data_IF_589733213871
#
_entry.id   IF_589733213871
#
_cell.length_a   1.000
_cell.length_b   1.000
_cell.length_c   1.000
_cell.angle_alpha   90.00
_cell.angle_beta   90.00
_cell.angle_gamma   90.00
#
_symmetry.space_group_name_H-M   'P 1'
#
loop_
_entity.id
_entity.type
_entity.pdbx_description
1 polymer ?
#
# COMPACT_ATOMS: atom_id res chain seq x y z
N UNK A 1 5.22 23.86 53.60
CA UNK A 1 4.32 24.85 54.27
C UNK A 1 4.54 26.36 54.23
N UNK A 2 3.91 27.01 53.88
CA UNK A 2 3.68 28.62 54.20
C UNK A 2 3.19 29.61 53.00
N UNK A 3 2.06 29.33 52.77
CA UNK A 3 0.97 30.32 52.59
C UNK A 3 1.06 31.75 52.68
N UNK A 4 1.19 32.72 51.75
CA UNK A 4 1.04 33.77 51.93
C UNK A 4 -0.03 34.67 51.12
N UNK A 5 -1.37 34.47 51.00
CA UNK A 5 -2.53 35.05 50.39
C UNK A 5 -2.42 36.66 51.11
N UNK A 6 -2.44 37.53 49.59
CA UNK A 6 -3.18 38.57 49.75
C UNK A 6 -3.77 39.38 48.88
N UNK A 7 -4.75 39.24 48.64
CA UNK A 7 -6.28 40.10 48.02
C UNK A 7 -6.26 41.44 48.07
N UNK A 8 -6.21 41.88 47.30
CA UNK A 8 -6.64 43.20 46.95
C UNK A 8 -7.86 43.38 45.76
N UNK A 9 -9.42 43.36 46.11
CA UNK A 9 -10.82 43.21 45.41
C UNK A 9 -10.90 44.87 44.76
N UNK A 10 -11.65 44.73 43.87
CA UNK A 10 -12.88 46.31 43.87
C UNK A 10 -12.20 47.24 42.53
N UNK A 11 -12.87 47.16 42.18
CA UNK A 11 -14.44 47.93 41.26
C UNK A 11 -15.37 47.50 40.31
N UNK A 12 -16.33 46.93 40.48
CA UNK A 12 -17.16 46.91 39.33
C UNK A 12 -17.64 48.01 38.51
N UNK A 13 -17.81 48.21 37.17
CA UNK A 13 -18.67 48.94 36.70
C UNK A 13 -19.67 48.40 35.69
N UNK A 14 -20.68 48.16 36.11
CA UNK A 14 -22.11 47.95 35.91
C UNK A 14 -22.54 49.03 34.70
N UNK A 15 -22.50 48.64 33.80
CA UNK A 15 -23.44 49.55 32.30
C UNK A 15 -24.32 48.14 31.32
N UNK A 16 -25.60 47.97 31.85
CA UNK A 16 -26.12 47.28 31.06
C UNK A 16 -27.03 47.78 29.78
N UNK A 17 -26.78 46.87 29.18
CA UNK A 17 -27.80 46.75 28.07
C UNK A 17 -28.45 46.21 26.18
N UNK A 18 -28.95 44.99 26.88
CA UNK A 18 -29.88 44.30 25.82
C UNK A 18 -29.19 44.61 24.07
N UNK A 19 -29.28 43.26 23.72
CA UNK A 19 -28.73 43.63 22.17
C UNK A 19 -27.87 41.64 21.53
N UNK A 20 -28.89 40.68 21.36
CA UNK A 20 -28.96 40.11 20.50
C UNK A 20 -28.44 38.35 20.84
N UNK A 21 -29.18 37.45 20.49
CA UNK A 21 -29.16 36.23 21.12
C UNK A 21 -27.83 35.47 20.93
N UNK A 22 -27.28 34.47 21.94
CA UNK A 22 -26.13 33.62 21.30
C UNK A 22 -25.70 32.48 23.19
N UNK A 23 -26.24 31.91 23.20
CA UNK A 23 -26.45 30.76 24.31
C UNK A 23 -24.96 30.14 23.95
N UNK A 24 -24.43 29.86 25.08
CA UNK A 24 -23.40 28.70 25.13
C UNK A 24 -24.02 27.41 25.02
N UNK A 25 -23.79 26.91 24.10
CA UNK A 25 -23.55 24.78 24.54
C UNK A 25 -22.25 24.47 24.07
N UNK A 26 -21.52 24.16 24.62
CA UNK A 26 -20.87 22.51 24.27
C UNK A 26 -21.22 21.58 23.28
N UNK A 27 -20.63 21.82 21.84
CA UNK A 27 -20.61 20.80 20.93
C UNK A 27 -19.97 19.32 20.96
N UNK A 28 -20.01 18.54 22.23
CA UNK A 28 -19.76 17.25 21.76
C UNK A 28 -19.43 17.08 20.59
N UNK A 29 -18.16 16.18 20.59
CA UNK A 29 -17.57 15.25 19.58
C UNK A 29 -18.93 15.25 18.15
N UNK A 30 -18.85 15.55 16.77
CA UNK A 30 -19.49 15.29 16.04
C UNK A 30 -19.20 13.58 15.76
N UNK A 31 -19.67 12.76 15.58
CA UNK A 31 -19.26 11.47 14.46
C UNK A 31 -18.41 11.59 13.52
N UNK A 32 -17.50 11.25 13.42
CA UNK A 32 -16.79 11.49 12.00
C UNK A 32 -17.21 10.25 11.26
N UNK A 33 -18.17 10.88 10.46
CA UNK A 33 -19.00 9.68 9.54
C UNK A 33 -17.33 8.79 8.88
N UNK A 34 -17.61 7.49 9.54
CA UNK A 34 -16.59 6.20 8.91
C UNK A 34 -17.34 6.77 7.60
N UNK A 35 -16.40 7.56 6.43
CA UNK A 35 -16.21 6.87 5.27
C UNK A 35 -15.67 5.97 5.02
N UNK A 36 -16.04 4.71 5.36
CA UNK A 36 -15.48 3.30 4.72
C UNK A 36 -15.94 4.05 2.86
N UNK A 37 -14.17 3.87 2.70
CA UNK A 37 -13.91 3.82 1.48
C UNK A 37 -14.66 2.77 0.77
N UNK A 38 -15.57 2.85 -0.03
CA UNK A 38 -15.47 2.27 -0.84
C UNK A 38 -14.89 1.74 -1.92
N UNK A 39 -14.15 0.47 -1.30
CA UNK A 39 -13.26 0.03 -2.60
C UNK A 39 -13.51 -0.80 -3.48
N UNK A 40 -13.86 -0.08 -3.95
CA UNK A 40 -14.00 -0.64 -5.91
C UNK A 40 -13.55 -1.64 -5.92
N UNK A 41 -14.06 -2.88 -5.29
CA UNK A 41 -13.46 -4.10 -5.60
C UNK A 41 -12.69 -4.28 -7.26
N UNK A 42 -11.94 -3.52 -7.65
CA UNK A 42 -11.35 -3.28 -8.87
C UNK A 42 -10.79 -4.83 -8.97
N UNK A 43 -11.38 -5.67 -10.00
CA UNK A 43 -10.81 -6.51 -10.45
C UNK A 43 -8.93 -6.80 -10.79
N UNK A 44 -8.43 -7.51 -9.32
CA UNK A 44 -6.76 -7.44 -9.55
C UNK A 44 -5.91 -7.77 -10.73
N UNK A 45 -6.55 -8.32 -11.62
CA UNK A 45 -6.08 -8.35 -13.32
C UNK A 45 -6.26 -7.20 -13.92
N UNK A 46 -6.87 -6.48 -13.91
CA UNK A 46 -6.98 -5.00 -14.29
C UNK A 46 -6.33 -4.24 -13.88
N UNK A 47 -6.16 -3.52 -12.93
CA UNK A 47 -4.95 -3.01 -11.98
C UNK A 47 -4.07 -3.39 -12.45
N UNK A 48 -2.94 -2.22 -13.25
CA UNK A 48 -1.80 -2.29 -13.67
C UNK A 48 -1.12 -1.54 -12.64
N UNK A 49 -1.10 -0.98 -11.40
CA UNK A 49 -0.38 -0.55 -10.45
C UNK A 49 0.18 0.91 -11.10
N UNK A 50 0.87 1.68 -10.23
CA UNK A 50 1.20 2.85 -10.25
C UNK A 50 2.75 2.38 -10.63
N UNK A 51 2.93 3.07 -12.15
CA UNK A 51 4.54 3.01 -12.19
C UNK A 51 4.70 2.97 -13.85
N UNK A 52 5.89 3.09 -14.53
CA UNK A 52 6.16 3.43 -15.76
C UNK A 52 5.93 2.42 -16.75
N UNK A 53 5.10 1.06 -16.67
CA UNK A 53 5.08 0.10 -17.29
C UNK A 53 3.64 -0.21 -17.24
N UNK A 54 3.36 0.63 -18.60
CA UNK A 54 1.56 0.67 -18.79
C UNK A 54 1.00 -0.27 -19.79
N UNK A 55 2.09 -0.95 -20.27
CA UNK A 55 1.72 -2.25 -21.10
C UNK A 55 2.84 -3.51 -21.21
N UNK A 56 2.18 -4.45 -21.46
CA UNK A 56 3.30 -5.51 -21.95
C UNK A 56 2.69 -6.22 -22.89
N UNK A 57 3.22 -6.75 -24.03
CA UNK A 57 2.97 -7.71 -24.89
C UNK A 57 3.81 -9.02 -24.26
N UNK A 58 2.83 -10.31 -23.98
CA UNK A 58 3.28 -11.22 -23.96
C UNK A 58 2.77 -12.33 -25.05
N UNK A 59 4.27 -13.21 -25.47
CA UNK A 59 4.23 -14.67 -26.72
C UNK A 59 4.11 -15.99 -25.39
N UNK A 60 4.47 -16.67 -26.23
CA UNK A 60 4.65 -17.81 -25.82
C UNK A 60 5.88 -17.58 -25.10
N UNK A 61 6.03 -18.54 -23.61
CA UNK A 61 6.87 -18.82 -22.80
C UNK A 61 8.42 -18.73 -23.84
N UNK A 62 9.25 -17.85 -23.07
CA UNK A 62 10.78 -17.65 -23.30
C UNK A 62 11.60 -18.76 -22.18
N UNK A 63 12.48 -19.39 -22.34
CA UNK A 63 12.59 -20.43 -21.54
C UNK A 63 14.13 -19.40 -21.58
N UNK A 64 14.78 -19.48 -21.72
CA UNK A 64 16.18 -18.38 -21.60
C UNK A 64 16.20 -16.98 -21.27
N UNK A 65 14.80 -16.12 -21.23
CA UNK A 65 14.45 -15.16 -20.58
C UNK A 65 14.38 -15.58 -19.07
N UNK A 66 13.25 -16.87 -18.76
CA UNK A 66 13.15 -17.41 -17.28
C UNK A 66 13.97 -17.68 -16.94
N UNK A 67 14.78 -18.62 -17.39
CA UNK A 67 16.14 -18.89 -16.92
C UNK A 67 16.97 -17.55 -15.95
N UNK A 68 17.50 -16.86 -16.94
CA UNK A 68 18.12 -15.44 -16.52
C UNK A 68 17.07 -14.89 -15.23
N UNK A 69 15.68 -14.83 -15.77
CA UNK A 69 15.07 -14.22 -14.48
C UNK A 69 15.14 -14.90 -13.09
N UNK A 70 15.21 -16.29 -13.64
CA UNK A 70 15.49 -16.97 -12.05
C UNK A 70 16.63 -16.41 -11.35
N UNK A 71 17.58 -16.39 -12.27
CA UNK A 71 19.25 -15.75 -11.71
C UNK A 71 18.99 -14.60 -11.36
N UNK A 72 18.13 -13.44 -11.59
CA UNK A 72 17.92 -12.28 -10.35
C UNK A 72 16.99 -12.34 -9.59
N UNK A 73 15.68 -13.38 -9.83
CA UNK A 73 14.90 -13.69 -8.72
C UNK A 73 15.90 -14.28 -7.17
N UNK A 74 16.75 -14.93 -7.94
CA UNK A 74 17.57 -15.52 -6.64
C UNK A 74 18.72 -14.51 -6.06
N UNK A 75 19.09 -13.29 -6.61
CA UNK A 75 20.04 -12.77 -6.15
C UNK A 75 19.42 -11.76 -5.40
N UNK A 76 18.00 -11.41 -5.98
CA UNK A 76 17.64 -9.77 -5.70
C UNK A 76 15.99 -9.61 -4.34
N UNK A 77 15.15 -11.12 -4.51
CA UNK A 77 14.31 -11.68 -3.91
C UNK A 77 13.95 -12.64 -3.25
N UNK A 78 15.03 -13.54 -3.40
CA UNK A 78 14.85 -15.21 -2.60
C UNK A 78 14.91 -15.04 -1.17
N UNK A 79 15.14 -13.99 -0.83
CA UNK A 79 15.17 -13.27 0.90
C UNK A 79 14.18 -13.54 1.48
N UNK A 80 13.14 -12.80 0.44
CA UNK A 80 11.76 -12.33 1.23
C UNK A 80 10.79 -13.04 0.75
N UNK A 81 10.99 -14.04 -0.40
CA UNK A 81 10.18 -14.80 -1.31
C UNK A 81 10.02 -15.67 -1.87
N UNK A 82 9.80 -16.93 -1.34
CA UNK A 82 9.45 -18.30 -1.92
C UNK A 82 8.60 -18.88 -2.82
N UNK A 83 8.69 -19.43 -4.13
CA UNK A 83 7.33 -19.62 -4.91
C UNK A 83 6.11 -20.48 -4.46
N UNK A 84 6.53 -21.81 -3.16
CA UNK A 84 5.19 -21.80 -2.92
C UNK A 84 4.74 -21.53 -1.57
N UNK A 85 5.60 -21.02 -0.91
CA UNK A 85 5.70 -20.98 0.51
C UNK A 85 5.84 -19.32 0.85
N UNK A 86 4.53 -18.75 1.94
CA UNK A 86 4.75 -17.44 2.48
C UNK A 86 6.04 -17.82 3.31
N UNK A 87 6.71 -16.73 3.49
CA UNK A 87 7.80 -16.38 4.41
C UNK A 87 7.85 -14.59 5.42
N UNK A 88 8.69 -13.69 4.90
CA UNK A 88 8.51 -12.21 4.89
C UNK A 88 7.44 -12.08 3.67
N UNK A 89 7.33 -11.95 2.78
CA UNK A 89 6.47 -11.71 1.98
C UNK A 89 5.75 -13.12 1.19
N UNK A 90 4.46 -12.71 0.56
CA UNK A 90 3.56 -13.66 0.40
C UNK A 90 4.46 -14.56 -0.83
N UNK A 91 3.60 -15.79 -1.21
CA UNK A 91 4.06 -16.55 -2.10
C UNK A 91 3.72 -16.44 -3.66
N UNK A 92 4.74 -16.56 -4.21
CA UNK A 92 4.66 -16.22 -5.71
C UNK A 92 4.22 -16.96 -6.73
N UNK A 93 4.08 -18.62 -6.38
CA UNK A 93 3.20 -19.61 -7.14
C UNK A 93 2.11 -18.81 -7.55
N UNK A 94 1.84 -18.88 -9.07
CA UNK A 94 0.70 -18.31 -9.97
C UNK A 94 0.43 -16.84 -9.72
N UNK A 95 1.43 -15.95 -9.35
CA UNK A 95 1.12 -14.58 -9.38
C UNK A 95 0.53 -14.12 -10.76
N UNK A 96 0.97 -14.52 -11.43
CA UNK A 96 0.34 -14.12 -12.82
C UNK A 96 -0.98 -14.50 -13.29
N UNK A 97 -1.44 -15.01 -12.57
CA UNK A 97 -3.06 -15.66 -12.73
C UNK A 97 -3.83 -14.96 -11.40
N UNK A 98 -3.23 -13.96 -10.50
CA UNK A 98 -3.46 -12.82 -9.62
C UNK A 98 -3.41 -11.50 -9.65
N UNK A 99 -2.31 -11.23 -10.59
CA UNK A 99 -2.09 -9.87 -10.84
C UNK A 99 -1.84 -9.39 -12.24
N UNK A 100 -1.95 -8.32 -12.74
CA UNK A 100 -1.73 -8.30 -14.37
C UNK A 100 -0.10 -7.87 -14.42
N UNK A 101 0.38 -8.43 -15.75
CA UNK A 101 2.08 -8.24 -16.21
C UNK A 101 2.84 -6.91 -15.64
N UNK A 102 1.55 -5.91 -16.30
CA UNK A 102 2.22 -4.78 -15.55
C UNK A 102 2.15 -4.44 -14.17
N UNK A 103 1.29 -4.61 -13.11
CA UNK A 103 1.72 -4.61 -11.81
C UNK A 103 2.29 -5.02 -10.75
N UNK A 104 2.89 -6.62 -11.74
CA UNK A 104 3.96 -7.16 -10.80
C UNK A 104 5.29 -6.13 -11.77
N UNK A 105 5.37 -6.10 -12.90
CA UNK A 105 6.35 -5.05 -13.15
C UNK A 105 6.45 -3.82 -12.44
N UNK A 106 5.67 -3.09 -12.40
CA UNK A 106 5.58 -2.20 -11.21
C UNK A 106 6.09 -2.12 -9.86
N UNK A 107 5.06 -3.25 -9.06
CA UNK A 107 5.46 -3.81 -7.93
C UNK A 107 7.54 -4.00 -7.59
N UNK A 108 8.04 -4.50 -8.52
CA UNK A 108 9.40 -4.97 -8.59
C UNK A 108 10.25 -3.23 -8.48
N UNK A 109 9.63 -2.30 -9.61
CA UNK A 109 10.41 -1.23 -9.98
C UNK A 109 10.21 -0.27 -9.09
N UNK A 110 9.12 0.19 -8.20
CA UNK A 110 8.66 1.13 -8.14
C UNK A 110 8.14 0.74 -6.16
N UNK A 111 8.16 -0.52 -5.59
CA UNK A 111 7.31 -1.01 -4.59
C UNK A 111 7.04 0.37 -3.47
N UNK A 112 8.10 1.38 -3.14
CA UNK A 112 7.20 2.26 -2.44
C UNK A 112 5.97 3.42 -2.80
N UNK A 113 6.13 3.58 -3.91
CA UNK A 113 5.41 4.21 -4.49
C UNK A 113 4.02 3.85 -4.66
N UNK A 114 3.91 2.09 -5.31
CA UNK A 114 2.83 0.77 -5.44
C UNK A 114 2.39 1.10 -4.01
N UNK A 115 3.18 0.83 -2.76
CA UNK A 115 2.68 1.43 -1.69
C UNK A 115 1.86 2.45 -1.15
N UNK A 116 2.86 3.40 -1.48
CA UNK A 116 2.03 4.95 -1.21
C UNK A 116 0.37 4.73 -2.08
N UNK A 117 0.22 4.73 -3.06
CA UNK A 117 -0.81 4.98 -3.90
C UNK A 117 -1.91 4.04 -4.09
N UNK A 118 -1.21 2.74 -4.70
CA UNK A 118 -2.11 1.78 -5.18
C UNK A 118 -2.98 0.63 -3.56
N UNK A 119 -4.15 0.94 -4.03
CA UNK A 119 -4.71 0.24 -2.95
C UNK A 119 -4.37 -1.50 -2.83
N UNK A 120 -4.45 -2.01 -3.70
CA UNK A 120 -3.70 -3.45 -3.37
C UNK A 120 -2.55 -3.71 -2.46
N UNK A 121 -1.24 -2.82 -3.25
CA UNK A 121 -0.34 -2.82 -2.30
C UNK A 121 -0.15 -2.28 -0.41
N UNK A 122 -0.85 -1.71 -0.65
CA UNK A 122 -1.33 -0.87 0.45
C UNK A 122 -2.42 -2.36 1.51
N UNK A 123 -2.95 -2.59 1.12
CA UNK A 123 -3.63 -4.12 2.02
C UNK A 123 -2.20 -4.68 2.04
N UNK A 124 -1.48 -5.39 0.42
CA UNK A 124 -0.18 -6.32 1.07
C UNK A 124 0.11 -6.02 2.26
N UNK A 125 0.92 -4.49 2.39
CA UNK A 125 1.91 -4.27 3.36
C UNK A 125 1.24 -4.78 4.80
N UNK A 126 -0.25 -4.18 5.18
CA UNK A 126 -0.96 -4.34 5.99
C UNK A 126 -1.04 -5.82 6.35
N UNK A 127 -0.68 -6.61 5.45
CA UNK A 127 -1.05 -7.97 6.03
C UNK A 127 0.71 -8.87 6.24
N UNK A 128 1.24 -8.20 5.46
CA UNK A 128 2.93 -8.87 5.13
C UNK A 128 3.89 -7.79 6.26
N UNK A 129 3.50 -6.87 6.59
CA UNK A 129 3.96 -5.49 8.21
C UNK A 129 5.24 -5.76 7.16
N UNK A 130 6.02 -6.49 6.21
CA UNK A 130 7.46 -5.85 5.91
C UNK A 130 7.46 -5.25 4.67
N UNK A 131 7.72 -3.60 4.36
CA UNK A 131 7.73 -3.34 3.37
C UNK A 131 9.02 -3.92 2.44
N UNK A 132 8.45 -4.03 1.01
CA UNK A 132 9.31 -4.44 -0.13
C UNK A 132 10.21 -3.40 0.05
N UNK A 133 11.70 -3.95 -0.09
CA UNK A 133 12.66 -2.36 -0.60
C UNK A 133 13.10 -2.75 -1.47
N UNK A 134 13.14 -1.61 -2.60
CA UNK A 134 13.47 -1.34 -3.38
C UNK A 134 14.75 -2.25 -4.30
N UNK A 135 15.30 -2.86 -5.37
CA UNK A 135 16.05 -3.62 -5.36
C UNK A 135 17.12 -2.36 -6.96
N UNK A 136 16.85 -1.69 -7.47
CA UNK A 136 17.14 -1.06 -8.25
C UNK A 136 17.14 -1.55 -9.35
N UNK A 137 16.19 -2.53 -9.66
CA UNK A 137 15.94 -3.43 -11.00
C UNK A 137 15.86 -1.86 -12.34
N UNK A 138 15.93 -2.73 -12.89
CA UNK A 138 16.02 -1.80 -14.77
C UNK A 138 15.32 -3.15 -14.78
N UNK A 139 13.88 -2.00 -15.93
CA UNK A 139 13.13 -2.65 -16.82
C UNK A 139 13.10 -3.93 -17.47
N UNK A 140 14.47 -4.26 -18.15
CA UNK A 140 14.74 -5.32 -18.44
C UNK A 140 14.81 -6.42 -17.57
N UNK A 141 15.40 -6.39 -16.51
CA UNK A 141 15.65 -7.12 -14.83
C UNK A 141 14.23 -7.74 -14.86
N UNK A 142 12.81 -6.57 -14.27
CA UNK A 142 12.29 -6.96 -14.51
C UNK A 142 11.32 -7.76 -15.22
N UNK A 143 11.31 -7.47 -16.53
CA UNK A 143 10.80 -8.32 -17.41
C UNK A 143 11.10 -9.85 -17.76
N UNK A 144 12.46 -10.06 -17.39
CA UNK A 144 13.33 -11.69 -16.96
C UNK A 144 12.31 -12.03 -15.44
N UNK A 145 12.63 -11.36 -14.46
CA UNK A 145 11.82 -11.84 -13.15
C UNK A 145 10.60 -12.26 -13.50
N UNK A 146 9.40 -11.20 -14.17
CA UNK A 146 7.96 -11.67 -14.82
C UNK A 146 8.09 -12.89 -15.79
N UNK A 147 8.97 -13.07 -16.66
CA UNK A 147 9.07 -14.46 -17.62
C UNK A 147 9.04 -15.31 -16.37
N UNK A 148 10.32 -15.52 -15.35
CA UNK A 148 10.59 -16.17 -14.70
C UNK A 148 9.24 -16.92 -13.81
N UNK A 149 8.42 -15.59 -13.52
CA UNK A 149 6.64 -15.78 -12.78
C UNK A 149 5.86 -16.96 -13.75
N UNK A 150 5.88 -16.65 -15.06
CA UNK A 150 5.20 -16.72 -16.14
C UNK A 150 5.02 -18.64 -15.94
N UNK A 151 6.32 -18.95 -15.71
CA UNK A 151 6.66 -20.89 -15.28
C UNK A 151 6.31 -21.01 -14.22
N UNK A 152 5.61 -20.42 -13.11
CA UNK A 152 5.43 -20.75 -12.07
C UNK A 152 3.71 -20.26 -11.72
N UNK A 153 3.17 -21.66 -12.57
CA UNK A 153 1.55 -21.17 -12.31
C UNK A 153 1.04 -22.08 -11.01
N UNK A 154 0.29 -21.83 -10.35
CA UNK A 154 -0.65 -22.73 -9.54
C UNK A 154 -1.24 -23.85 -10.00
N UNK A 155 -1.28 -25.35 -9.57
CA UNK A 155 -2.40 -26.54 -9.78
C UNK A 155 -3.42 -25.85 -10.24
N UNK A 156 -3.93 -26.32 -11.31
CA UNK A 156 -5.53 -26.20 -11.84
C UNK A 156 -5.90 -26.01 -10.34
N UNK A 157 -6.84 -25.47 -9.77
CA UNK A 157 -8.02 -25.60 -8.53
C UNK A 157 -9.09 -26.66 -9.76
N UNK A 158 -8.92 -27.88 -8.80
CA UNK A 158 -9.71 -28.89 -9.10
C UNK A 158 -11.30 -28.46 -8.48
#
# INVERSE_FOLDING_TARGET
MKLKVLVVAIVAAVITSCGGEGKKEEKVAAPVEEQKAVVEETDPMKDKGVGPITSVTLGEIDQKMADEGKAVFLAKCSACHKISKRVVGPALVGVTTRRSPEWIMNMILNPEKMVAENPIAKKLLAEYVAPMANQNLTEAEARLILEYFRTKTAPEAE
#
